data_IF_180112676276
#
_entry.id   IF_180112676276
#
_cell.length_a   1.000
_cell.length_b   1.000
_cell.length_c   1.000
_cell.angle_alpha   90.00
_cell.angle_beta   90.00
_cell.angle_gamma   90.00
#
_symmetry.space_group_name_H-M   'P 1'
#
loop_
_entity.id
_entity.type
_entity.pdbx_description
1 polymer ?
#
# COMPACT_ATOMS: atom_id res chain seq x y z
N UNK A 1 -79.72 9.57 -17.61
CA UNK A 1 -79.35 9.09 -17.78
C UNK A 1 -77.84 9.91 -18.17
N UNK A 2 -76.50 9.55 -17.05
CA UNK A 2 -75.69 10.43 -17.15
C UNK A 2 -74.12 9.62 -17.60
N UNK A 3 -73.73 10.57 -18.71
CA UNK A 3 -72.67 10.01 -18.63
C UNK A 3 -71.49 10.96 -18.47
N UNK A 4 -70.52 10.14 -17.14
CA UNK A 4 -69.55 10.53 -16.38
C UNK A 4 -68.31 10.02 -17.13
N UNK A 5 -67.79 11.36 -17.22
CA UNK A 5 -66.07 11.72 -17.74
C UNK A 5 -65.46 10.66 -17.37
N UNK A 6 -65.02 10.51 -18.92
CA UNK A 6 -63.17 9.97 -18.83
C UNK A 6 -62.67 10.26 -18.75
N UNK A 7 -62.17 11.34 -18.64
CA UNK A 7 -61.63 11.94 -18.65
C UNK A 7 -59.80 12.27 -17.46
N UNK A 8 -60.57 11.25 -16.01
CA UNK A 8 -59.69 12.14 -15.22
C UNK A 8 -58.15 10.41 -15.05
N UNK A 9 -58.17 9.28 -15.92
CA UNK A 9 -57.34 8.24 -15.76
C UNK A 9 -55.93 8.45 -16.82
N UNK A 10 -56.44 9.14 -17.52
CA UNK A 10 -54.64 9.47 -18.67
C UNK A 10 -54.04 10.45 -18.27
N UNK A 11 -53.42 10.78 -16.92
CA UNK A 11 -52.94 11.93 -16.01
C UNK A 11 -52.29 11.07 -15.29
N UNK A 12 -52.13 10.27 -14.90
CA UNK A 12 -51.08 9.61 -13.97
C UNK A 12 -49.94 8.43 -14.35
N UNK A 13 -50.45 8.24 -15.25
CA UNK A 13 -49.30 7.33 -16.22
C UNK A 13 -47.74 7.90 -16.69
N UNK A 14 -48.21 8.98 -16.95
CA UNK A 14 -47.06 9.92 -17.41
C UNK A 14 -45.95 10.41 -16.60
N UNK A 15 -46.22 10.22 -15.34
CA UNK A 15 -44.79 10.45 -14.30
C UNK A 15 -44.08 9.83 -13.47
N UNK A 16 -44.61 8.49 -14.16
CA UNK A 16 -43.59 7.44 -13.54
C UNK A 16 -42.09 6.87 -14.41
N UNK A 17 -42.69 7.30 -15.47
CA UNK A 17 -41.14 7.21 -16.21
C UNK A 17 -39.99 8.05 -16.34
N UNK A 18 -40.04 8.66 -15.44
CA UNK A 18 -39.05 10.19 -15.59
C UNK A 18 -37.73 9.77 -14.41
N UNK A 19 -37.83 9.19 -13.68
CA UNK A 19 -36.79 8.77 -12.79
C UNK A 19 -35.82 7.60 -12.76
N UNK A 20 -36.19 6.99 -13.51
CA UNK A 20 -35.35 5.23 -14.13
C UNK A 20 -33.54 5.79 -14.71
N UNK A 21 -33.52 7.16 -14.74
CA UNK A 21 -32.21 7.81 -15.65
C UNK A 21 -31.74 8.52 -14.20
N UNK A 22 -30.62 8.07 -13.97
CA UNK A 22 -29.26 8.93 -13.23
C UNK A 22 -28.51 7.84 -11.90
N UNK A 23 -27.99 6.48 -12.64
CA UNK A 23 -27.28 5.89 -11.72
C UNK A 23 -26.56 5.81 -12.62
N UNK A 24 -25.82 6.69 -12.77
CA UNK A 24 -24.47 6.90 -13.78
C UNK A 24 -23.34 6.25 -12.57
N UNK A 25 -23.17 5.05 -11.93
CA UNK A 25 -22.17 4.64 -11.43
C UNK A 25 -20.77 5.02 -11.81
N UNK A 26 -20.65 6.32 -11.00
CA UNK A 26 -18.91 6.66 -11.00
C UNK A 26 -17.84 5.38 -11.46
N UNK A 27 -17.22 4.97 -12.15
CA UNK A 27 -16.38 4.15 -12.91
C UNK A 27 -15.25 4.10 -11.66
N UNK A 28 -15.06 3.42 -10.71
CA UNK A 28 -14.21 3.40 -10.16
C UNK A 28 -12.73 3.32 -10.76
N UNK A 29 -12.01 4.20 -10.47
CA UNK A 29 -10.47 4.53 -11.14
C UNK A 29 -8.98 3.15 -10.61
N UNK A 30 -8.40 2.67 -11.19
CA UNK A 30 -7.40 1.91 -10.76
C UNK A 30 -6.47 3.06 -9.81
N UNK A 31 -6.19 2.97 -9.11
CA UNK A 31 -4.95 3.69 -8.40
C UNK A 31 -3.80 2.50 -9.05
N UNK A 32 -2.71 3.67 -9.60
CA UNK A 32 -1.85 3.35 -10.06
C UNK A 32 -0.10 4.30 -9.79
N UNK A 33 0.69 3.75 -9.34
CA UNK A 33 1.79 4.58 -8.75
C UNK A 33 2.54 4.12 -7.73
N UNK A 34 3.71 4.78 -7.61
CA UNK A 34 4.77 4.95 -6.73
C UNK A 34 4.49 5.83 -5.36
N UNK A 35 4.43 5.41 -4.02
CA UNK A 35 3.94 6.29 -3.13
C UNK A 35 5.07 6.07 -1.98
N UNK A 36 5.15 7.10 -1.15
CA UNK A 36 6.37 6.88 0.59
C UNK A 36 5.99 7.69 1.04
N UNK A 37 5.85 7.23 2.58
CA UNK A 37 6.13 8.04 3.72
C UNK A 37 6.18 7.18 4.76
N UNK A 38 6.16 7.42 6.05
CA UNK A 38 6.06 6.94 7.09
C UNK A 38 6.92 5.73 7.29
N UNK A 39 8.16 5.74 6.39
CA UNK A 39 9.44 4.63 6.58
C UNK A 39 8.56 3.63 5.68
N UNK A 40 7.82 3.67 4.45
CA UNK A 40 6.87 2.57 4.03
C UNK A 40 6.92 2.84 2.48
N UNK A 41 7.12 2.14 1.53
CA UNK A 41 7.50 2.10 -0.07
C UNK A 41 5.93 1.72 -0.22
N UNK A 42 5.19 2.21 -1.09
CA UNK A 42 4.32 0.86 -1.94
C UNK A 42 3.91 1.11 -3.47
N UNK A 43 3.69 0.10 -3.59
CA UNK A 43 3.82 0.49 -5.41
C UNK A 43 2.24 -0.54 -5.68
N UNK A 44 1.63 0.68 -6.33
CA UNK A 44 0.53 0.18 -6.63
C UNK A 44 -0.03 0.03 -8.55
N UNK A 45 0.09 -0.80 -8.55
CA UNK A 45 -0.14 -1.68 -10.04
C UNK A 45 -1.29 -1.95 -10.83
N UNK A 46 -1.95 -2.09 -11.76
CA UNK A 46 -3.02 -2.23 -12.26
C UNK A 46 -3.88 -3.29 -11.75
N UNK A 47 -3.10 -4.34 -11.40
CA UNK A 47 -3.62 -5.75 -10.90
C UNK A 47 -3.02 -6.36 -9.69
N UNK A 48 -2.03 -5.76 -8.70
CA UNK A 48 -1.78 -5.80 -7.79
C UNK A 48 -0.82 -4.28 -7.18
N UNK A 49 -0.58 -4.30 -5.97
CA UNK A 49 -0.16 -3.75 -4.87
C UNK A 49 0.57 -4.46 -4.22
N UNK A 50 1.99 -3.65 -4.00
CA UNK A 50 2.97 -4.33 -3.28
C UNK A 50 3.13 -3.02 -2.16
N UNK A 51 3.44 -3.37 -0.42
CA UNK A 51 3.62 -2.65 0.72
C UNK A 51 4.95 -2.89 1.12
N UNK A 52 5.80 -2.41 1.35
CA UNK A 52 7.37 -2.32 1.86
C UNK A 52 6.97 -1.59 3.13
N UNK A 53 6.98 -2.27 4.32
CA UNK A 53 6.90 -1.63 5.93
C UNK A 53 8.53 -1.41 6.16
N UNK A 54 8.85 -1.00 7.50
CA UNK A 54 10.10 -1.43 8.21
C UNK A 54 10.39 -2.63 8.33
N UNK A 55 9.61 -3.53 9.01
CA UNK A 55 9.78 -4.74 9.36
C UNK A 55 8.75 -5.69 9.08
N UNK A 56 8.39 -5.63 7.56
CA UNK A 56 7.06 -6.35 7.20
C UNK A 56 6.84 -5.63 5.77
N UNK A 57 5.96 -7.11 4.97
CA UNK A 57 5.90 -6.39 3.51
C UNK A 57 4.34 -7.04 3.30
N UNK A 58 3.71 -6.21 2.55
CA UNK A 58 2.30 -6.42 2.42
C UNK A 58 1.44 -6.33 0.74
N UNK A 59 1.05 -7.50 0.84
CA UNK A 59 0.57 -7.99 -0.95
C UNK A 59 -0.60 -7.96 -0.95
N UNK A 60 -1.10 -6.67 -1.77
CA UNK A 60 -2.83 -6.86 -2.52
C UNK A 60 -2.83 -7.38 -4.13
N UNK A 61 -3.19 -8.58 -4.14
CA UNK A 61 -3.20 -9.60 -5.31
C UNK A 61 -4.49 -8.59 -5.96
N UNK A 62 -5.26 -7.64 -5.87
CA UNK A 62 -5.72 -7.72 -7.09
C UNK A 62 -5.49 -5.86 -7.25
N UNK A 63 -5.78 -5.22 -8.15
CA UNK A 63 -5.80 -3.98 -8.65
C UNK A 63 -6.55 -2.79 -7.68
N UNK A 64 -6.43 -2.41 -6.78
CA UNK A 64 -7.06 -1.15 -5.90
C UNK A 64 -7.82 -0.20 -6.96
N UNK A 65 -9.17 -0.19 -6.84
CA UNK A 65 -9.76 1.10 -7.36
C UNK A 65 -10.26 2.05 -6.72
N UNK A 66 -10.05 2.97 -6.50
CA UNK A 66 -10.90 4.28 -5.99
C UNK A 66 -12.46 4.44 -6.63
N UNK A 67 -12.51 5.25 -5.76
CA UNK A 67 -14.19 5.75 -5.90
C UNK A 67 -13.87 7.22 -6.25
N UNK A 68 -15.56 7.27 -6.18
CA UNK A 68 -15.38 8.78 -6.68
C UNK A 68 -15.04 9.82 -5.52
N UNK A 69 -15.24 9.92 -4.40
CA UNK A 69 -14.86 10.32 -3.13
C UNK A 69 -12.86 9.95 -2.67
N UNK A 70 -12.32 9.18 -3.94
CA UNK A 70 -10.67 8.78 -3.36
C UNK A 70 -10.79 7.94 -2.65
N UNK A 71 -11.97 7.09 -1.85
CA UNK A 71 -11.90 6.17 -0.99
C UNK A 71 -11.43 4.32 -1.80
N UNK A 72 -10.76 3.72 -0.75
CA UNK A 72 -11.08 2.56 -1.44
C UNK A 72 -10.61 1.44 -0.21
N UNK A 73 -11.23 0.15 -0.44
CA UNK A 73 -10.80 -0.49 0.29
C UNK A 73 -10.47 -2.50 -0.28
N UNK A 74 -9.10 -2.56 0.34
CA UNK A 74 -8.71 -3.68 -0.49
C UNK A 74 -8.23 -4.94 0.42
N UNK A 75 -7.93 -6.40 0.45
CA UNK A 75 -7.75 -7.44 1.07
C UNK A 75 -6.68 -8.14 0.12
N UNK A 76 -5.50 -8.00 1.16
CA UNK A 76 -4.47 -9.11 0.60
C UNK A 76 -3.50 -9.42 2.34
N UNK A 77 -2.73 -9.95 2.18
CA UNK A 77 -1.63 -10.64 2.97
C UNK A 77 -0.49 -9.62 3.58
N UNK A 78 -0.44 -9.27 4.64
CA UNK A 78 0.53 -9.32 5.94
C UNK A 78 1.80 -10.08 6.41
N UNK A 79 3.21 -9.65 5.56
CA UNK A 79 4.26 -10.70 5.99
C UNK A 79 5.23 -10.08 7.21
N UNK A 80 5.56 -10.32 8.67
CA UNK A 80 6.20 -9.94 9.40
C UNK A 80 7.58 -10.84 9.49
N UNK A 81 8.51 -9.48 8.86
CA UNK A 81 9.91 -9.85 9.28
C UNK A 81 10.59 -10.53 10.39
N UNK A 82 10.77 -11.69 10.54
CA UNK A 82 11.10 -12.03 11.71
C UNK A 82 12.33 -11.69 12.26
N UNK A 83 12.64 -11.26 13.25
CA UNK A 83 14.29 -11.05 13.78
C UNK A 83 14.39 -12.00 14.67
N UNK A 84 15.22 -13.27 13.70
CA UNK A 84 15.80 -14.30 14.79
C UNK A 84 16.47 -15.62 13.43
N UNK A 85 17.01 -16.62 14.24
CA UNK A 85 17.72 -17.50 13.58
C UNK A 85 16.41 -18.30 12.74
N UNK A 86 15.97 -18.41 11.43
CA UNK A 86 15.06 -19.31 11.37
C UNK A 86 14.88 -20.81 12.03
N UNK A 87 14.58 -21.04 13.02
CA UNK A 87 14.29 -22.91 13.02
C UNK A 87 13.32 -22.99 12.14
N UNK A 88 13.62 -24.46 11.02
CA UNK A 88 13.13 -24.77 9.80
C UNK A 88 11.81 -24.52 9.48
N UNK A 89 11.14 -24.06 10.64
CA UNK A 89 9.33 -24.05 10.21
C UNK A 89 8.48 -22.77 11.19
N UNK A 90 8.95 -21.77 11.37
CA UNK A 90 9.34 -20.77 11.64
C UNK A 90 8.91 -20.02 10.45
N UNK A 91 8.18 -20.49 9.10
CA UNK A 91 7.96 -19.76 8.20
C UNK A 91 7.22 -18.65 8.19
N UNK A 92 8.11 -17.98 7.61
CA UNK A 92 7.18 -16.16 7.61
C UNK A 92 5.65 -16.52 7.58
N UNK A 93 4.92 -16.13 8.46
CA UNK A 93 3.52 -16.56 8.41
C UNK A 93 2.91 -15.14 7.67
N UNK A 94 2.53 -15.69 6.33
CA UNK A 94 1.26 -14.56 5.92
C UNK A 94 0.01 -13.95 6.33
N UNK A 95 -0.63 -13.21 7.04
CA UNK A 95 -1.34 -13.00 7.50
C UNK A 95 -2.43 -12.32 6.86
N UNK A 96 -3.79 -12.19 6.80
CA UNK A 96 -4.52 -11.51 6.46
C UNK A 96 -4.56 -10.03 6.76
N UNK A 97 -4.76 -8.93 5.72
CA UNK A 97 -4.96 -7.91 6.55
C UNK A 97 -6.04 -6.91 4.99
N UNK A 98 -6.60 -6.04 5.68
CA UNK A 98 -7.85 -5.44 5.05
C UNK A 98 -7.26 -3.94 5.19
N UNK A 99 -6.78 -3.24 3.77
CA UNK A 99 -6.44 -1.99 3.40
C UNK A 99 -7.40 -0.93 3.47
N UNK A 100 -7.80 0.30 3.87
CA UNK A 100 -8.91 1.09 3.78
C UNK A 100 -7.87 2.56 3.48
N UNK A 101 -7.75 3.32 2.26
CA UNK A 101 -7.49 3.94 2.26
C UNK A 101 -8.01 5.13 1.60
N UNK A 102 -7.81 6.51 1.74
CA UNK A 102 -8.48 7.49 1.08
C UNK A 102 -6.99 8.88 0.17
N UNK A 103 -7.15 8.26 -1.09
CA UNK A 103 -6.43 9.14 -2.07
C UNK A 103 -7.23 10.88 -1.82
N UNK A 104 -6.19 11.69 -1.81
CA UNK A 104 -6.93 12.98 -2.06
C UNK A 104 -5.44 13.90 -2.54
N UNK A 105 -5.36 14.40 -3.88
CA UNK A 105 -4.81 14.72 -4.79
C UNK A 105 -3.01 13.73 -5.03
N UNK A 106 -1.96 14.00 -4.44
CA UNK A 106 -0.89 12.81 -4.62
C UNK A 106 -0.97 12.37 -3.39
N UNK A 107 -1.68 12.39 -1.95
CA UNK A 107 -1.07 11.68 -0.68
C UNK A 107 -2.76 10.72 -0.72
N UNK A 108 -1.80 9.56 0.04
CA UNK A 108 -3.02 8.17 0.37
C UNK A 108 -2.63 8.50 1.94
N UNK A 109 -4.05 8.86 2.91
CA UNK A 109 -3.94 8.27 3.94
C UNK A 109 -4.47 6.72 4.34
N UNK A 110 -3.57 5.81 4.38
CA UNK A 110 -4.04 4.28 4.69
C UNK A 110 -3.88 4.03 6.33
N UNK A 111 -4.98 3.14 6.46
CA UNK A 111 -5.62 2.15 7.85
C UNK A 111 -5.11 0.92 7.04
N UNK A 112 -4.27 -0.25 7.98
CA UNK A 112 -3.83 -1.10 7.45
C UNK A 112 -4.36 -2.37 8.67
N UNK A 113 -5.42 -2.67 9.00
CA UNK A 113 -5.81 -3.83 9.94
C UNK A 113 -5.48 -5.46 9.83
N UNK A 114 -4.94 -5.86 10.26
CA UNK A 114 -3.89 -7.05 10.35
C UNK A 114 -4.44 -7.89 11.39
N UNK A 115 -5.12 -9.35 10.77
CA UNK A 115 -5.96 -10.21 11.37
C UNK A 115 -5.25 -10.77 12.72
N UNK A 116 -5.84 -10.57 14.15
CA UNK A 116 -4.84 -11.08 15.04
C UNK A 116 -4.33 -10.02 16.00
N UNK A 117 -3.75 -8.79 15.06
CA UNK A 117 -3.85 -7.64 15.72
C UNK A 117 -4.94 -6.80 15.96
N UNK A 118 -4.63 -6.07 17.59
CA UNK A 118 -5.31 -5.67 18.33
C UNK A 118 -5.55 -4.49 17.59
N UNK A 119 -4.35 -3.70 16.89
CA UNK A 119 -4.28 -1.89 16.65
C UNK A 119 -4.14 -1.92 14.81
N UNK A 120 -4.52 -1.09 14.16
CA UNK A 120 -4.25 -0.84 12.79
C UNK A 120 -3.31 0.28 12.79
N UNK A 121 -2.50 -0.05 11.56
CA UNK A 121 -1.79 0.69 11.38
C UNK A 121 -2.01 2.23 10.31
N UNK A 122 -1.37 3.42 10.88
CA UNK A 122 -2.11 4.01 9.66
C UNK A 122 -0.99 5.20 9.39
N UNK A 123 -0.86 5.10 8.21
CA UNK A 123 0.17 5.74 7.42
C UNK A 123 -0.62 7.10 6.36
N UNK A 124 0.57 7.55 6.15
CA UNK A 124 0.52 9.18 5.06
C UNK A 124 1.66 8.76 4.52
N UNK A 125 1.13 8.06 3.01
CA UNK A 125 2.15 8.24 1.92
C UNK A 125 1.60 8.89 0.92
N UNK A 126 2.94 9.86 -0.04
CA UNK A 126 3.06 11.11 -0.80
C UNK A 126 3.41 10.18 -2.52
N UNK A 127 2.78 10.24 -3.48
CA UNK A 127 2.51 9.69 -4.67
C UNK A 127 3.99 10.70 -4.84
N UNK A 128 5.32 9.72 -5.77
CA UNK A 128 6.75 9.96 -6.73
C UNK A 128 7.58 10.17 -5.26
N UNK A 129 7.37 10.06 -4.09
CA UNK A 129 8.22 9.81 -2.45
C UNK A 129 8.83 8.62 -2.28
N UNK A 130 9.83 8.87 -2.09
CA UNK A 130 10.69 7.00 -1.69
C UNK A 130 11.12 7.66 -0.20
N UNK A 131 11.36 6.39 0.51
CA UNK A 131 11.77 6.17 1.69
C UNK A 131 13.28 5.72 1.57
N UNK A 132 13.93 5.78 2.58
CA UNK A 132 14.65 4.81 2.74
C UNK A 132 14.65 4.31 3.88
N UNK A 133 14.63 2.70 3.55
CA UNK A 133 13.55 1.42 5.23
C UNK A 133 15.10 1.32 5.59
N UNK A 134 14.83 1.42 6.95
CA UNK A 134 15.96 0.14 7.91
C UNK A 134 15.44 -1.13 7.61
N UNK A 135 15.89 -1.75 6.98
CA UNK A 135 15.29 -3.33 7.01
C UNK A 135 15.77 -3.61 9.05
N UNK A 136 14.32 -4.82 9.30
CA UNK A 136 14.87 -4.81 10.66
C UNK A 136 16.25 -5.84 10.24
N UNK A 137 17.31 -5.54 11.04
CA UNK A 137 18.52 -6.43 10.72
C UNK A 137 18.37 -7.69 11.76
N UNK A 138 18.23 -8.78 11.11
CA UNK A 138 17.89 -9.99 11.53
C UNK A 138 18.91 -10.31 12.54
N UNK A 139 19.57 -10.39 13.89
CA UNK A 139 20.87 -10.19 14.72
C UNK A 139 21.86 -11.33 14.10
N UNK A 140 21.74 -11.46 13.05
CA UNK A 140 22.51 -12.56 12.12
C UNK A 140 23.62 -12.36 11.35
N UNK A 141 22.75 -10.85 10.62
CA UNK A 141 24.08 -10.54 9.66
C UNK A 141 25.16 -9.24 10.55
N UNK A 142 25.88 -10.09 11.20
CA UNK A 142 26.71 -9.20 11.52
C UNK A 142 27.90 -8.94 9.95
N UNK A 143 27.68 -7.78 9.87
CA UNK A 143 28.32 -6.35 8.56
C UNK A 143 29.69 -7.17 8.78
N UNK A 144 30.73 -8.46 8.06
CA UNK A 144 31.52 -9.08 8.03
C UNK A 144 32.50 -7.09 7.19
N UNK A 145 32.81 -6.20 8.10
CA UNK A 145 33.39 -5.20 7.63
C UNK A 145 34.89 -5.88 6.94
N UNK A 146 34.72 -5.43 5.89
CA UNK A 146 36.09 -5.86 5.22
C UNK A 146 37.23 -6.00 6.08
N UNK A 147 38.10 -6.16 6.14
CA UNK A 147 39.34 -5.27 6.50
C UNK A 147 39.81 -4.55 6.40
N UNK A 148 39.93 -3.20 6.80
CA UNK A 148 40.95 -2.51 5.98
C UNK A 148 42.06 -2.58 6.03
N UNK A 149 43.02 -3.28 4.81
CA UNK A 149 44.32 -2.92 5.20
C UNK A 149 45.17 -2.03 5.31
N UNK A 150 45.44 -2.07 6.84
CA UNK A 150 46.33 -1.29 7.19
C UNK A 150 47.85 -1.21 6.52
N UNK A 151 47.77 0.33 5.79
CA UNK A 151 49.38 0.69 5.70
C UNK A 151 50.19 -0.04 5.56
N UNK A 152 50.88 -0.14 4.32
CA UNK A 152 52.03 -0.29 3.75
C UNK A 152 52.74 1.16 3.87
N UNK A 153 53.21 0.57 5.09
CA UNK A 153 55.06 1.70 5.38
C UNK A 153 55.91 1.78 4.48
N UNK A 154 55.81 2.75 3.77
CA UNK A 154 56.70 2.62 2.98
C UNK A 154 58.37 3.03 3.22
N UNK A 155 59.17 2.18 3.53
CA UNK A 155 60.51 2.23 4.39
C UNK A 155 61.37 3.73 3.11
N UNK A 156 61.79 4.65 3.30
CA UNK A 156 62.72 5.40 2.74
C UNK A 156 63.58 4.92 3.48
N UNK A 157 64.68 4.05 2.99
CA UNK A 157 66.20 3.98 3.06
C UNK A 157 67.06 5.24 2.60
N UNK A 158 67.30 5.94 3.49
CA UNK A 158 68.24 7.12 2.70
C UNK A 158 69.85 6.20 2.95
N UNK A 159 70.64 6.19 2.27
CA UNK A 159 72.04 5.92 1.91
C UNK A 159 72.55 6.96 2.06
N UNK A 160 73.65 7.56 2.40
CA UNK A 160 74.30 8.76 2.88
C UNK A 160 75.91 8.24 2.63
N UNK A 161 76.72 8.27 1.56
CA UNK A 161 77.73 7.96 1.28
C UNK A 161 78.55 8.63 1.49
N UNK A 162 80.06 8.36 2.32
CA UNK A 162 80.94 9.76 2.30
C UNK A 162 82.03 9.04 1.38
#
# INVERSE_FOLDING_TARGET
MKIRDSRALLTCVALALGQALMQAGVAAEPLVGEFGGDRTNASFGADSAQLDLDCATAEIRRGVRVDADGRFEARGLYVEDHIGPIDGEAATRAVEATFVGLLRDDRIDLIISIAGHRNAEQLTLKRGHRVNRVRCLSSGQEVRGKPRLAGQATANGRETLS
#
